data_IF_397106001708
#
_entry.id   IF_397106001708
#
_cell.length_a   1.000
_cell.length_b   1.000
_cell.length_c   1.000
_cell.angle_alpha   90.00
_cell.angle_beta   90.00
_cell.angle_gamma   90.00
#
_symmetry.space_group_name_H-M   'P 1'
#
loop_
_entity.id
_entity.type
_entity.pdbx_description
1 polymer ?
#
# COMPACT_ATOMS: atom_id res chain seq x y z
N UNK A 1 2.18 -14.64 -19.58
CA UNK A 1 1.62 -13.01 -19.56
C UNK A 1 2.17 -12.82 -17.84
N UNK A 2 1.96 -11.40 -17.79
CA UNK A 2 2.96 -11.04 -16.46
C UNK A 2 1.31 -10.50 -15.80
N UNK A 3 1.32 -11.77 -14.62
CA UNK A 3 -0.17 -11.93 -14.59
C UNK A 3 -0.20 -10.78 -13.19
N UNK A 4 -1.14 -9.64 -12.76
CA UNK A 4 -1.25 -8.91 -11.66
C UNK A 4 -1.33 -10.02 -10.35
N UNK A 5 -1.69 -10.81 -10.73
CA UNK A 5 -2.12 -12.07 -9.85
C UNK A 5 -1.05 -12.00 -8.78
N UNK A 6 0.24 -12.25 -9.18
CA UNK A 6 1.55 -12.54 -7.85
C UNK A 6 1.67 -11.57 -7.31
N UNK A 7 0.96 -10.14 -7.15
CA UNK A 7 1.53 -8.95 -6.76
C UNK A 7 0.41 -8.79 -5.21
N UNK A 8 0.60 -8.85 -4.24
CA UNK A 8 -0.24 -8.94 -3.19
C UNK A 8 -0.84 -7.91 -2.76
N UNK A 9 -2.37 -7.52 -2.53
CA UNK A 9 -3.25 -6.23 -2.80
C UNK A 9 -2.49 -5.85 -1.79
N UNK A 10 -2.03 -6.12 -0.57
CA UNK A 10 -2.06 -5.22 0.92
C UNK A 10 -0.90 -6.07 1.17
N UNK A 11 0.50 -5.58 1.79
CA UNK A 11 1.73 -5.62 2.44
C UNK A 11 2.25 -5.06 3.39
N UNK A 12 2.34 -5.55 4.55
CA UNK A 12 2.11 -4.65 5.57
C UNK A 12 3.18 -5.03 6.70
N UNK A 13 3.89 -4.49 7.69
CA UNK A 13 4.63 -5.30 8.83
C UNK A 13 3.79 -5.96 9.86
N UNK A 14 3.67 -7.04 10.72
CA UNK A 14 3.02 -7.75 11.15
C UNK A 14 2.44 -7.25 11.98
N UNK A 15 3.22 -5.75 13.01
CA UNK A 15 3.55 -5.05 13.85
C UNK A 15 4.20 -3.67 14.22
N UNK A 16 3.40 -2.53 14.82
CA UNK A 16 4.44 -1.49 14.89
C UNK A 16 3.31 -0.69 14.28
N UNK A 17 4.43 0.23 14.25
CA UNK A 17 3.91 2.07 14.12
C UNK A 17 4.23 2.19 12.82
N UNK A 18 4.37 2.62 11.24
CA UNK A 18 5.02 2.46 10.37
C UNK A 18 3.97 3.47 9.32
N UNK A 19 4.84 3.87 8.49
CA UNK A 19 4.36 4.78 7.01
C UNK A 19 3.54 3.91 6.16
N UNK A 20 2.72 4.39 5.21
CA UNK A 20 2.19 3.50 4.52
C UNK A 20 1.94 4.12 2.87
N UNK A 21 2.05 3.87 2.05
CA UNK A 21 1.82 4.40 0.90
C UNK A 21 -0.24 3.25 -0.05
N UNK A 22 -0.75 4.52 -0.53
CA UNK A 22 -1.73 3.91 -1.13
C UNK A 22 -1.51 3.78 -2.94
N UNK A 23 -1.23 3.03 -3.93
CA UNK A 23 -0.92 3.50 -5.03
C UNK A 23 -1.51 2.80 -5.60
N UNK A 24 -1.64 2.94 -7.32
CA UNK A 24 -2.78 2.27 -8.04
C UNK A 24 -1.63 1.38 -9.31
N UNK A 25 -1.63 0.02 -9.20
CA UNK A 25 -1.10 -0.48 -10.30
C UNK A 25 -2.04 -0.44 -11.37
N UNK A 26 -1.94 -0.02 -12.67
CA UNK A 26 -2.77 -0.47 -13.60
C UNK A 26 -1.77 -0.95 -14.90
N UNK A 27 -2.01 -2.15 -15.16
CA UNK A 27 -1.38 -2.96 -16.48
C UNK A 27 -1.37 -2.12 -18.13
N UNK A 28 -1.47 -2.93 -18.98
CA UNK A 28 -1.57 -2.66 -20.13
C UNK A 28 -2.90 -1.90 -20.64
N UNK A 29 -3.74 -2.27 -20.31
CA UNK A 29 -5.28 -2.14 -20.44
C UNK A 29 -5.48 -0.84 -19.53
N UNK A 30 -6.28 -0.28 -20.27
CA UNK A 30 -7.06 0.54 -19.00
C UNK A 30 -8.16 0.07 -18.12
N UNK A 31 -8.33 -1.03 -18.45
CA UNK A 31 -9.26 -1.74 -17.44
C UNK A 31 -8.62 -2.43 -15.95
N UNK A 32 -7.72 -2.65 -16.50
CA UNK A 32 -6.37 -3.51 -15.44
C UNK A 32 -5.64 -2.32 -14.83
N UNK A 33 -6.62 -2.08 -13.65
CA UNK A 33 -6.16 -1.25 -12.29
C UNK A 33 -6.21 -1.88 -10.95
N UNK A 34 -5.16 -2.01 -10.39
CA UNK A 34 -5.24 -2.53 -9.32
C UNK A 34 -4.59 -1.77 -7.83
N UNK A 35 -5.31 -1.77 -6.89
CA UNK A 35 -4.80 -0.58 -5.66
C UNK A 35 -3.93 -1.36 -4.86
N UNK A 36 -3.03 -1.35 -4.70
CA UNK A 36 -2.08 -1.76 -3.58
C UNK A 36 -1.90 -0.84 -2.52
N UNK A 37 -1.80 -1.76 -1.26
CA UNK A 37 -1.18 -0.76 -0.07
C UNK A 37 -0.02 -1.41 0.41
N UNK A 38 0.71 -0.56 0.53
CA UNK A 38 2.09 -0.77 1.33
C UNK A 38 2.57 -0.27 2.44
N UNK A 39 3.61 -1.08 3.47
CA UNK A 39 3.95 0.00 4.54
C UNK A 39 4.79 -0.98 5.28
N UNK A 40 5.90 -0.52 5.58
CA UNK A 40 6.96 -0.89 6.01
C UNK A 40 7.84 0.09 7.47
N UNK A 41 8.01 -0.86 8.48
CA UNK A 41 8.34 0.19 9.53
C UNK A 41 10.22 0.40 9.40
N UNK A 42 10.53 -0.50 8.44
CA UNK A 42 11.85 -0.05 7.77
C UNK A 42 12.36 1.24 7.41
N UNK A 43 11.15 1.61 6.85
CA UNK A 43 11.43 2.59 5.90
C UNK A 43 10.64 3.53 6.61
N UNK A 44 11.80 5.38 6.28
CA UNK A 44 11.74 5.89 7.01
C UNK A 44 10.58 7.18 6.21
N UNK A 45 10.52 7.41 4.82
CA UNK A 45 9.90 7.88 4.18
C UNK A 45 8.93 6.94 3.81
N UNK A 46 7.51 7.74 3.04
CA UNK A 46 6.72 7.33 2.06
C UNK A 46 7.31 6.96 0.35
N UNK A 47 8.16 7.73 0.26
CA UNK A 47 9.26 7.41 -1.02
C UNK A 47 10.06 6.02 -0.96
N UNK A 48 10.82 5.99 -0.08
CA UNK A 48 11.71 4.62 -0.35
C UNK A 48 10.21 3.22 0.10
N UNK A 49 9.35 3.30 0.79
CA UNK A 49 8.44 2.42 0.32
C UNK A 49 8.37 2.37 -1.44
N UNK A 50 7.41 3.67 -1.88
CA UNK A 50 7.15 3.48 -3.11
C UNK A 50 8.20 2.97 -3.96
N UNK A 51 9.69 3.10 -3.76
CA UNK A 51 10.83 2.99 -4.76
C UNK A 51 10.50 1.47 -4.29
N UNK A 52 10.96 0.96 -3.15
CA UNK A 52 11.30 -0.46 -3.21
C UNK A 52 9.79 -1.30 -3.79
N UNK A 53 8.94 -0.87 -3.38
CA UNK A 53 7.68 -1.59 -4.22
C UNK A 53 7.63 -1.72 -5.45
N UNK A 54 8.23 -0.44 -5.72
CA UNK A 54 8.40 -0.19 -7.53
C UNK A 54 9.35 -1.17 -7.90
N UNK A 55 10.56 -1.30 -7.37
CA UNK A 55 11.48 -2.46 -7.94
C UNK A 55 11.08 -3.89 -7.61
N UNK A 56 10.77 -4.06 -6.88
CA UNK A 56 9.73 -5.26 -6.33
C UNK A 56 9.17 -5.53 -7.59
N UNK A 57 8.20 -4.77 -7.70
CA UNK A 57 6.96 -4.58 -8.92
C UNK A 57 8.10 -4.84 -10.29
N UNK A 58 9.06 -4.08 -10.75
CA UNK A 58 9.71 -4.79 -11.70
C UNK A 58 10.53 -5.91 -12.01
N UNK A 59 11.01 -6.19 -10.37
CA UNK A 59 11.31 -8.20 -10.59
C UNK A 59 10.13 -8.77 -11.03
N UNK A 60 8.90 -9.05 -10.33
CA UNK A 60 8.19 -9.55 -10.47
C UNK A 60 7.45 -9.91 -12.11
N UNK A 61 7.17 -8.68 -12.71
CA UNK A 61 6.82 -8.27 -13.84
C UNK A 61 7.56 -8.09 -14.86
N UNK A 62 8.57 -8.28 -14.71
CA UNK A 62 9.35 -8.03 -15.94
C UNK A 62 10.59 -6.73 -16.32
N UNK A 63 11.86 -6.65 -16.17
CA UNK A 63 12.56 -5.55 -17.56
C UNK A 63 12.16 -5.89 -18.85
N UNK A 64 10.88 -5.40 -19.43
CA UNK A 64 10.62 -5.22 -20.68
C UNK A 64 10.92 -3.87 -20.96
N UNK A 65 12.07 -3.50 -22.32
CA UNK A 65 12.38 -2.39 -22.44
C UNK A 65 11.06 -1.48 -22.51
N UNK A 66 9.95 -1.47 -22.38
CA UNK A 66 8.40 -1.02 -22.15
C UNK A 66 7.94 -1.05 -20.89
N UNK A 67 7.85 -0.98 -19.95
CA UNK A 67 6.42 -1.67 -18.83
C UNK A 67 5.48 -1.57 -19.10
N UNK A 68 4.65 -2.39 -19.92
CA UNK A 68 3.03 -2.22 -19.74
C UNK A 68 2.38 -1.98 -18.33
N UNK A 69 3.26 -1.67 -17.55
CA UNK A 69 2.09 -1.18 -15.99
C UNK A 69 3.07 0.05 -15.85
N UNK A 70 2.18 0.67 -14.81
CA UNK A 70 2.81 1.91 -14.33
C UNK A 70 2.20 2.18 -12.83
N UNK A 71 3.03 1.96 -11.78
CA UNK A 71 2.33 2.53 -10.61
C UNK A 71 1.96 4.13 -10.22
N UNK A 72 0.99 4.32 -10.25
CA UNK A 72 0.35 5.84 -9.31
C UNK A 72 0.57 6.05 -8.21
N UNK A 73 1.22 6.60 -7.46
CA UNK A 73 0.92 6.76 -5.81
C UNK A 73 -0.14 7.67 -5.59
N UNK A 74 -1.20 7.13 -4.92
CA UNK A 74 -2.59 7.99 -4.51
C UNK A 74 -2.58 8.77 -3.45
N UNK A 75 -1.79 8.35 -2.75
CA UNK A 75 -1.27 9.13 -1.24
C UNK A 75 -1.04 8.68 -0.22
N UNK A 76 -0.59 8.80 0.95
CA UNK A 76 -0.26 7.90 2.09
C UNK A 76 -0.58 8.00 3.16
N UNK A 77 -0.47 7.79 3.84
CA UNK A 77 0.02 8.11 5.78
C UNK A 77 0.73 7.24 6.44
N UNK A 78 0.04 6.94 8.08
CA UNK A 78 0.64 6.14 9.05
C UNK A 78 -0.44 5.04 9.04
N UNK A 79 -0.15 3.77 9.25
CA UNK A 79 -0.69 2.58 9.90
C UNK A 79 -0.27 1.99 11.66
N UNK A 80 -1.01 2.03 12.62
CA UNK A 80 -0.58 1.44 13.78
C UNK A 80 -0.84 -0.20 13.49
N UNK A 81 -0.48 -0.87 13.32
CA UNK A 81 -1.16 -2.36 13.48
C UNK A 81 -0.40 -2.81 14.61
N UNK A 82 -1.30 -3.27 15.37
CA UNK A 82 -1.10 -4.06 17.18
C UNK A 82 -1.55 -5.55 16.86
N UNK A 83 -0.82 -6.57 16.88
CA UNK A 83 -1.04 -7.91 16.76
C UNK A 83 -1.21 -8.50 17.49
N UNK A 84 -1.30 -7.88 18.64
CA UNK A 84 -1.17 -8.21 20.40
C UNK A 84 -2.86 -7.93 20.65
N UNK A 85 -3.43 -7.42 19.99
CA UNK A 85 -4.84 -6.35 20.25
C UNK A 85 -5.60 -6.42 18.64
N UNK A 86 -5.43 -7.15 18.00
CA UNK A 86 -5.81 -7.64 16.76
C UNK A 86 -6.21 -6.33 16.67
N UNK A 87 -5.84 -5.18 16.26
CA UNK A 87 -6.49 -3.78 15.77
C UNK A 87 -5.11 -3.44 14.82
N UNK A 88 -6.01 -2.49 14.17
CA UNK A 88 -5.00 -1.71 13.04
C UNK A 88 -6.15 -0.52 12.82
N UNK A 89 -5.06 0.92 12.87
CA UNK A 89 -5.36 2.05 13.07
C UNK A 89 -4.58 2.98 11.56
N UNK A 90 -5.55 3.51 10.73
CA UNK A 90 -5.35 4.11 9.67
C UNK A 90 -5.15 5.65 9.66
N UNK A 91 -4.32 6.27 9.76
CA UNK A 91 -4.37 7.85 10.07
C UNK A 91 -3.30 8.83 9.15
N UNK A 92 -3.36 9.78 9.58
CA UNK A 92 -2.14 11.11 8.67
C UNK A 92 -2.15 11.05 7.17
N UNK A 93 -0.88 11.59 6.81
CA UNK A 93 -0.88 11.53 5.42
C UNK A 93 0.47 11.76 5.17
N UNK A 94 0.79 11.63 4.02
CA UNK A 94 2.02 11.70 3.42
C UNK A 94 2.17 13.23 3.03
N UNK A 95 3.82 13.58 3.44
CA UNK A 95 4.32 14.82 3.18
C UNK A 95 4.48 14.95 1.83
N UNK A 96 5.29 13.93 1.14
CA UNK A 96 5.59 13.70 -0.15
C UNK A 96 4.01 13.48 -1.47
N UNK A 97 3.19 12.75 -0.64
CA UNK A 97 2.28 12.50 -1.43
C UNK A 97 0.85 12.65 -1.54
N UNK A 98 0.59 13.15 -0.57
CA UNK A 98 -0.70 13.93 0.04
C UNK A 98 -1.48 12.94 0.90
N UNK A 99 -2.64 12.99 1.21
CA UNK A 99 -3.29 11.81 2.35
C UNK A 99 -4.06 10.82 1.36
N UNK A 100 -4.12 9.65 1.89
CA UNK A 100 -4.80 8.70 1.00
C UNK A 100 -5.99 8.43 0.93
N UNK A 101 -6.55 7.66 0.58
CA UNK A 101 -7.97 6.93 0.82
C UNK A 101 -7.71 6.14 1.77
N UNK A 102 -7.90 6.46 2.89
CA UNK A 102 -8.18 5.74 4.16
C UNK A 102 -8.72 4.42 4.34
N UNK A 103 -10.24 4.92 3.87
CA UNK A 103 -11.54 4.08 3.86
C UNK A 103 -11.15 3.01 2.86
N UNK A 104 -10.81 2.86 1.37
CA UNK A 104 -10.20 2.44 0.63
C UNK A 104 -9.35 1.36 1.37
N UNK A 105 -8.21 1.86 2.05
CA UNK A 105 -7.07 1.28 2.72
C UNK A 105 -7.56 0.46 3.71
N UNK A 106 -8.63 0.71 4.88
CA UNK A 106 -8.97 -0.17 5.56
C UNK A 106 -10.02 -1.11 5.01
N UNK A 107 -10.99 -1.12 4.05
CA UNK A 107 -11.40 -2.01 3.26
C UNK A 107 -10.78 -3.10 2.83
N UNK A 108 -9.24 -2.32 2.19
CA UNK A 108 -8.45 -3.94 1.46
C UNK A 108 -7.90 -4.66 2.88
N UNK A 109 -7.49 -4.02 3.91
CA UNK A 109 -7.08 -4.73 4.68
C UNK A 109 -8.10 -5.46 5.44
N UNK A 110 -9.21 -5.19 5.65
CA UNK A 110 -10.25 -6.10 6.09
C UNK A 110 -10.48 -7.40 5.54
N UNK A 111 -10.30 -7.28 4.21
CA UNK A 111 -10.09 -8.23 2.92
C UNK A 111 -9.21 -9.49 3.42
N UNK A 112 -7.59 -8.86 4.30
CA UNK A 112 -6.62 -10.21 5.05
C UNK A 112 -7.04 -10.47 6.47
N UNK A 113 -7.15 -9.29 7.37
CA UNK A 113 -7.27 -8.73 8.62
C UNK A 113 -8.92 -9.08 9.17
N UNK A 114 -9.64 -10.12 8.42
CA UNK A 114 -11.30 -10.24 8.82
C UNK A 114 -11.43 -10.09 10.31
N UNK A 115 -10.47 -10.72 11.21
CA UNK A 115 -10.24 -10.99 12.92
C UNK A 115 -10.12 -9.74 13.21
N UNK A 116 -9.13 -8.91 12.86
CA UNK A 116 -8.82 -7.38 13.11
C UNK A 116 -9.83 -6.17 13.67
N UNK A 117 -9.85 -5.79 14.30
CA UNK A 117 -10.92 -4.18 14.30
C UNK A 117 -9.92 -2.93 13.63
N UNK A 118 -9.85 -2.92 12.53
CA UNK A 118 -9.81 -2.00 11.27
C UNK A 118 -10.82 -0.42 11.41
N UNK A 119 -9.51 0.09 11.86
CA UNK A 119 -10.15 1.74 12.20
C UNK A 119 -9.72 2.78 10.99
N UNK A 120 -9.86 3.57 10.40
CA UNK A 120 -9.34 4.88 9.99
C UNK A 120 -9.34 6.15 10.66
N UNK A 121 -8.72 7.26 10.81
CA UNK A 121 -9.11 8.89 10.63
C UNK A 121 -8.40 9.41 10.25
N UNK A 122 -9.08 11.14 10.53
CA UNK A 122 -8.99 11.79 9.01
C UNK A 122 -7.90 12.83 10.02
N UNK A 123 -7.85 12.48 11.95
CA UNK A 123 -7.75 13.52 12.66
C UNK A 123 -5.95 12.95 12.95
N UNK A 124 -4.87 13.58 12.93
CA UNK A 124 -3.60 13.14 13.46
C UNK A 124 -2.37 13.23 12.75
N UNK A 125 -1.41 13.96 12.77
CA UNK A 125 0.30 14.00 12.73
C UNK A 125 0.97 13.79 13.38
#
# INVERSE_FOLDING_TARGET
MASFTNVPEVDIDASGVFKYILLELRGASADDKKKLVRGYAICNYHVDINDMVTDELKKVMGKGDSPKWSTKVLGGGRIIHDSSNKTIKVYGYSQAYGKADHATTVEMLRTIYDDYNISWSDEGY
#
